data_IF_609395220209
#
_entry.id   IF_609395220209
#
_cell.length_a   1.000
_cell.length_b   1.000
_cell.length_c   1.000
_cell.angle_alpha   90.00
_cell.angle_beta   90.00
_cell.angle_gamma   90.00
#
_symmetry.space_group_name_H-M   'P 1'
#
loop_
_entity.id
_entity.type
_entity.pdbx_description
1 polymer ?
#
# COMPACT_ATOMS: atom_id res chain seq x y z
N UNK A 1 1.34 2.84 -3.27
CA UNK A 1 2.07 2.35 -4.26
C UNK A 1 1.10 2.02 -5.70
N UNK A 2 0.56 0.88 -5.11
CA UNK A 2 -0.83 0.85 -6.05
C UNK A 2 -1.29 2.02 -7.19
N UNK A 3 -1.09 3.42 -6.70
CA UNK A 3 -1.41 4.66 -7.49
C UNK A 3 -0.59 4.49 -8.44
N UNK A 4 -0.29 3.69 -9.13
CA UNK A 4 0.45 3.41 -10.63
C UNK A 4 0.18 2.09 -11.39
N UNK A 5 0.08 0.77 -10.66
CA UNK A 5 -0.40 0.13 -11.53
C UNK A 5 -1.75 -0.48 -11.57
N UNK A 6 -2.19 0.01 -12.65
CA UNK A 6 -2.95 -0.03 -13.65
C UNK A 6 -2.60 -1.31 -14.41
N UNK A 7 -3.01 -2.60 -14.17
CA UNK A 7 -2.44 -3.95 -15.17
C UNK A 7 -2.31 -3.30 -16.79
N UNK A 8 -1.28 -3.34 -17.44
CA UNK A 8 -0.83 -3.24 -18.95
C UNK A 8 -2.40 -4.04 -19.52
N UNK A 9 -3.19 -3.87 -19.10
CA UNK A 9 -4.41 -4.43 -20.39
C UNK A 9 -4.13 -3.17 -21.62
N UNK A 10 -3.91 -3.73 -22.86
CA UNK A 10 -3.65 -3.23 -23.80
C UNK A 10 -5.67 -3.26 -24.37
N UNK A 11 -6.02 -1.81 -24.03
CA UNK A 11 -7.51 -1.47 -24.40
C UNK A 11 -7.35 -1.17 -25.86
N UNK A 12 -7.33 -1.96 -26.65
CA UNK A 12 -7.79 -1.53 -28.12
C UNK A 12 -9.18 -0.72 -27.91
N UNK A 13 -8.93 0.11 -28.45
CA UNK A 13 -10.02 1.38 -28.38
C UNK A 13 -11.77 1.09 -29.66
N UNK A 14 -12.38 0.47 -29.34
CA UNK A 14 -13.58 -0.09 -30.00
C UNK A 14 -14.75 1.90 -29.43
N UNK A 15 -14.65 2.49 -30.46
CA UNK A 15 -15.54 3.85 -29.67
C UNK A 15 -17.32 3.44 -30.39
N UNK A 16 -17.60 3.37 -29.33
CA UNK A 16 -19.20 4.39 -29.65
C UNK A 16 -20.27 4.63 -28.94
N UNK A 17 -20.71 5.27 -28.72
CA UNK A 17 -21.89 5.85 -28.13
C UNK A 17 -22.23 6.54 -26.85
N UNK A 18 -22.18 8.04 -26.91
CA UNK A 18 -23.00 8.74 -25.65
C UNK A 18 -24.62 8.15 -25.48
N UNK A 19 -24.90 7.86 -24.52
CA UNK A 19 -26.19 8.34 -24.27
C UNK A 19 -26.39 9.31 -23.44
N UNK A 20 -27.30 10.43 -23.66
CA UNK A 20 -27.60 11.28 -22.56
C UNK A 20 -29.07 11.26 -21.76
N UNK A 21 -28.58 10.95 -20.65
CA UNK A 21 -29.88 11.11 -19.83
C UNK A 21 -30.27 12.28 -18.70
N UNK A 22 -32.02 12.52 -19.78
CA UNK A 22 -32.21 13.84 -19.05
C UNK A 22 -32.79 13.54 -17.39
N UNK A 23 -33.02 14.13 -16.51
CA UNK A 23 -33.18 13.70 -15.35
C UNK A 23 -35.26 14.27 -15.44
N UNK A 24 -36.27 13.61 -15.47
CA UNK A 24 -37.55 14.09 -15.18
C UNK A 24 -37.99 13.79 -14.04
N UNK A 25 -37.90 14.57 -13.09
CA UNK A 25 -38.82 14.82 -12.09
C UNK A 25 -40.41 14.13 -12.46
N UNK A 26 -40.63 13.20 -11.53
CA UNK A 26 -42.16 12.92 -11.21
C UNK A 26 -42.58 12.66 -9.86
N UNK A 27 -43.60 13.83 -9.85
CA UNK A 27 -44.39 14.18 -8.15
C UNK A 27 -45.17 12.82 -7.78
N UNK A 28 -44.52 11.87 -6.97
CA UNK A 28 -45.75 11.74 -6.93
C UNK A 28 -46.86 11.45 -5.73
N UNK A 29 -47.94 11.20 -5.97
CA UNK A 29 -49.35 11.80 -4.87
C UNK A 29 -49.61 9.82 -4.57
N UNK A 30 -49.49 10.17 -3.00
CA UNK A 30 -50.25 9.30 -2.26
C UNK A 30 -51.76 8.58 -2.51
N UNK A 31 -51.55 7.39 -3.14
CA UNK A 31 -52.82 6.46 -2.55
C UNK A 31 -52.56 5.14 -1.75
N UNK A 32 -53.25 4.98 -0.63
CA UNK A 32 -53.30 4.37 0.38
C UNK A 32 -54.26 2.59 -0.31
N UNK A 33 -53.20 1.40 -0.65
CA UNK A 33 -54.07 0.50 -0.73
C UNK A 33 -53.54 -0.63 -0.21
N UNK A 34 -54.47 -1.43 0.58
CA UNK A 34 -53.68 -2.79 1.55
C UNK A 34 -54.00 -4.13 0.55
N UNK A 35 -52.15 -3.97 0.88
CA UNK A 35 -51.73 -5.14 0.26
C UNK A 35 -51.73 -6.90 1.17
N UNK A 36 -52.12 -7.42 0.61
CA UNK A 36 -52.65 -8.69 1.36
C UNK A 36 -51.00 -9.26 1.84
N UNK A 37 -50.90 -10.38 3.34
CA UNK A 37 -50.01 -10.72 4.00
C UNK A 37 -48.79 -11.90 3.05
N UNK A 38 -48.22 -11.73 2.26
CA UNK A 38 -46.91 -12.43 1.59
C UNK A 38 -46.15 -13.04 2.47
N UNK A 39 -46.11 -14.07 3.05
CA UNK A 39 -45.00 -14.91 3.58
C UNK A 39 -43.60 -14.89 2.84
N UNK A 40 -42.31 -14.36 3.19
CA UNK A 40 -41.63 -14.43 2.20
C UNK A 40 -41.11 -16.24 2.60
N UNK A 41 -40.84 -16.70 1.33
CA UNK A 41 -40.18 -18.06 1.41
C UNK A 41 -38.79 -17.76 1.38
N UNK A 42 -38.28 -17.62 1.88
CA UNK A 42 -36.57 -17.96 1.15
C UNK A 42 -36.14 -19.23 0.92
N UNK A 43 -35.68 -19.10 -0.08
CA UNK A 43 -35.19 -20.18 -0.82
C UNK A 43 -34.18 -20.67 0.24
N UNK A 44 -34.17 -22.27 0.05
CA UNK A 44 -33.60 -22.71 1.33
C UNK A 44 -31.37 -22.89 0.60
N UNK A 45 -31.05 -22.56 1.64
CA UNK A 45 -29.53 -22.13 0.89
C UNK A 45 -28.89 -23.93 0.30
N UNK A 46 -28.54 -23.66 -1.23
CA UNK A 46 -28.11 -24.42 -1.69
C UNK A 46 -26.61 -24.94 -0.73
N UNK A 47 -26.81 -26.11 -0.32
CA UNK A 47 -25.65 -26.58 0.73
C UNK A 47 -24.21 -26.55 -0.45
N UNK A 48 -24.20 -25.60 -0.47
CA UNK A 48 -21.99 -25.86 -1.20
C UNK A 48 -21.82 -26.65 -0.44
N UNK A 49 -21.57 -28.11 -0.29
CA UNK A 49 -20.33 -29.08 0.44
C UNK A 49 -19.14 -28.16 0.13
N UNK A 50 -18.40 -27.15 1.24
CA UNK A 50 -16.93 -27.21 1.31
C UNK A 50 -16.65 -28.30 1.33
N UNK A 51 -16.31 -28.64 -0.15
CA UNK A 51 -14.98 -29.23 -0.11
C UNK A 51 -13.31 -28.77 0.69
N UNK A 52 -13.31 -29.40 1.62
CA UNK A 52 -12.36 -28.47 2.71
C UNK A 52 -11.21 -29.59 1.51
N UNK A 53 -10.51 -29.36 0.77
CA UNK A 53 -9.21 -30.00 0.46
C UNK A 53 -8.33 -29.59 0.90
N UNK A 54 -8.09 -29.83 2.13
CA UNK A 54 -6.94 -29.28 3.13
C UNK A 54 -5.65 -29.76 2.13
N UNK A 55 -4.98 -28.83 1.43
CA UNK A 55 -3.53 -28.05 0.60
C UNK A 55 -3.19 -29.00 1.51
N UNK A 56 -2.85 -30.63 1.70
CA UNK A 56 -1.38 -31.08 2.27
C UNK A 56 -0.77 -30.28 1.54
N UNK A 57 0.72 -29.92 2.37
CA UNK A 57 1.53 -29.21 1.94
C UNK A 57 2.42 -30.89 1.48
N UNK A 58 3.28 -30.33 -0.02
CA UNK A 58 3.65 -31.94 -0.58
C UNK A 58 4.63 -32.05 0.10
N UNK A 59 4.95 -33.48 0.65
CA UNK A 59 5.88 -33.77 1.41
C UNK A 59 7.47 -33.50 1.51
N UNK A 60 7.31 -33.68 -0.44
CA UNK A 60 8.44 -32.72 -0.74
C UNK A 60 9.15 -31.50 -0.28
N UNK A 61 8.33 -30.17 0.29
CA UNK A 61 8.30 -29.04 0.80
C UNK A 61 8.56 -28.87 2.12
N UNK A 62 8.05 -29.93 2.97
CA UNK A 62 8.34 -30.19 4.38
C UNK A 62 9.49 -30.74 4.11
N UNK A 63 10.14 -31.61 3.68
CA UNK A 63 11.65 -32.38 3.65
C UNK A 63 12.65 -31.08 3.56
N UNK A 64 12.20 -30.41 2.58
CA UNK A 64 13.00 -29.22 1.55
C UNK A 64 13.65 -27.94 2.81
N UNK A 65 11.88 -27.91 4.03
CA UNK A 65 12.75 -27.12 4.59
C UNK A 65 13.32 -27.51 5.90
N UNK A 66 13.30 -28.84 6.11
CA UNK A 66 14.27 -29.17 6.89
C UNK A 66 15.23 -29.19 6.84
N UNK A 67 16.08 -29.46 5.23
CA UNK A 67 17.09 -29.42 4.62
C UNK A 67 17.99 -28.26 4.51
N UNK A 68 17.48 -27.32 3.51
CA UNK A 68 17.47 -25.79 3.57
C UNK A 68 16.92 -25.03 4.36
N UNK A 69 17.84 -24.39 5.49
CA UNK A 69 17.60 -23.06 5.91
C UNK A 69 16.75 -22.21 5.36
N UNK A 70 15.42 -21.39 6.28
CA UNK A 70 14.85 -20.37 5.61
C UNK A 70 15.66 -19.00 5.07
N UNK A 71 15.18 -18.49 4.20
CA UNK A 71 16.61 -16.97 4.26
C UNK A 71 16.37 -16.33 5.25
N UNK A 72 17.48 -16.16 5.20
CA UNK A 72 17.52 -14.91 6.53
C UNK A 72 17.43 -13.39 5.52
N UNK A 73 16.78 -12.50 6.47
CA UNK A 73 16.73 -11.35 6.19
C UNK A 73 18.21 -10.64 5.89
N UNK A 74 18.62 -9.24 5.43
CA UNK A 74 17.58 -8.85 4.56
C UNK A 74 16.73 -9.58 3.42
N UNK A 75 15.67 -9.84 3.21
CA UNK A 75 14.97 -10.30 2.09
C UNK A 75 15.25 -9.83 0.56
N UNK A 76 15.13 -10.61 -0.79
CA UNK A 76 14.84 -9.84 -1.76
C UNK A 76 13.26 -9.98 -2.39
N UNK A 77 12.38 -10.05 -1.19
CA UNK A 77 10.83 -9.62 -1.43
C UNK A 77 10.62 -9.14 -0.06
N UNK A 78 9.05 -8.83 -0.18
CA UNK A 78 8.38 -7.63 0.76
C UNK A 78 7.62 -8.75 0.99
N UNK A 79 7.82 -8.61 2.89
CA UNK A 79 7.36 -9.43 3.88
C UNK A 79 5.36 -9.00 3.80
N UNK A 80 4.84 -9.98 3.76
CA UNK A 80 3.41 -10.49 3.30
C UNK A 80 2.27 -10.07 5.35
N UNK A 81 1.48 -9.28 5.07
CA UNK A 81 0.35 -8.86 6.38
C UNK A 81 0.39 -10.19 6.92
N UNK A 82 0.96 -10.40 8.24
CA UNK A 82 1.00 -11.74 9.37
C UNK A 82 2.33 -11.93 9.49
N UNK A 83 3.22 -11.45 9.03
CA UNK A 83 4.80 -11.61 9.32
C UNK A 83 4.60 -10.70 10.93
N UNK A 84 5.19 -11.21 11.61
CA UNK A 84 5.20 -10.46 13.26
C UNK A 84 6.14 -8.98 12.76
N UNK A 85 7.15 -8.91 11.45
CA UNK A 85 8.18 -8.32 11.69
C UNK A 85 7.41 -6.91 11.54
N UNK A 86 6.45 -6.95 10.75
CA UNK A 86 5.35 -6.03 10.69
C UNK A 86 4.61 -5.32 11.22
N UNK A 87 4.71 -5.86 12.51
CA UNK A 87 4.17 -5.35 13.64
C UNK A 87 4.96 -5.06 15.40
N UNK A 88 6.04 -4.88 14.34
CA UNK A 88 7.28 -4.68 15.34
C UNK A 88 7.43 -3.07 15.63
N UNK A 89 7.90 -2.53 16.29
CA UNK A 89 8.42 -1.38 16.66
C UNK A 89 9.67 -1.78 15.84
N UNK A 90 10.18 -0.96 15.18
CA UNK A 90 11.39 -1.21 14.67
C UNK A 90 12.59 -0.22 15.31
N UNK A 91 14.18 -1.05 16.19
CA UNK A 91 15.45 -0.68 16.71
C UNK A 91 15.91 0.74 16.49
N UNK A 92 16.19 1.59 16.60
CA UNK A 92 16.98 2.77 16.24
C UNK A 92 18.57 1.78 15.48
N UNK A 93 19.17 2.51 14.60
CA UNK A 93 20.46 2.12 13.87
C UNK A 93 21.65 2.51 14.69
N UNK A 94 22.21 2.75 15.62
CA UNK A 94 23.63 2.94 16.25
C UNK A 94 24.37 3.64 14.66
N UNK A 95 24.54 4.73 15.13
CA UNK A 95 24.82 5.93 14.07
C UNK A 95 26.12 5.85 13.43
N UNK A 96 27.17 5.42 14.23
CA UNK A 96 28.37 4.62 14.25
C UNK A 96 28.62 3.28 13.08
N UNK A 97 27.38 2.26 13.04
CA UNK A 97 26.94 1.68 12.10
C UNK A 97 26.69 1.63 11.08
N UNK A 98 26.05 2.89 10.78
CA UNK A 98 25.33 3.28 9.09
C UNK A 98 26.60 3.01 8.43
N UNK A 99 27.78 3.41 8.21
CA UNK A 99 28.69 3.35 7.03
C UNK A 99 29.27 1.69 6.76
N UNK A 100 28.74 0.67 7.96
CA UNK A 100 29.43 -0.45 8.03
C UNK A 100 28.57 -1.45 6.98
N UNK A 101 29.01 -2.58 6.55
CA UNK A 101 28.69 -3.03 5.86
C UNK A 101 27.63 -3.95 5.63
N UNK A 102 26.78 -4.32 7.12
CA UNK A 102 25.72 -5.10 7.56
C UNK A 102 24.68 -3.68 6.67
N UNK A 103 24.67 -2.37 7.78
CA UNK A 103 23.55 -1.42 7.41
C UNK A 103 23.67 -1.11 5.98
N UNK A 104 24.73 -0.63 5.31
CA UNK A 104 24.49 -0.35 3.53
C UNK A 104 23.92 -1.55 2.94
N UNK A 105 24.38 -2.88 3.27
CA UNK A 105 23.75 -4.45 2.91
C UNK A 105 22.04 -4.05 3.05
N UNK A 106 21.79 -3.29 4.13
CA UNK A 106 20.24 -3.26 3.92
C UNK A 106 19.67 -2.35 2.95
N UNK A 107 20.20 -0.92 3.31
CA UNK A 107 19.88 -0.11 2.43
C UNK A 107 19.78 -0.28 0.60
N UNK A 108 21.29 -0.89 0.45
CA UNK A 108 21.33 -1.50 -0.93
C UNK A 108 20.03 -2.43 -1.06
N UNK A 109 19.23 -2.95 -0.42
CA UNK A 109 18.86 -4.34 -0.84
C UNK A 109 17.40 -3.76 -0.66
N UNK A 110 17.11 -2.51 0.09
CA UNK A 110 15.49 -1.36 0.01
C UNK A 110 15.54 -0.94 -1.28
N UNK A 111 16.58 -0.22 -1.56
CA UNK A 111 16.60 0.25 -2.85
C UNK A 111 16.54 -0.74 -3.95
N UNK A 112 16.87 -1.81 -4.25
CA UNK A 112 17.01 -2.89 -4.78
C UNK A 112 15.75 -3.77 -4.94
N UNK A 113 14.61 -3.82 -4.17
CA UNK A 113 13.56 -4.35 -4.28
C UNK A 113 12.50 -2.95 -4.27
N UNK A 114 12.44 -1.89 -3.80
CA UNK A 114 12.17 -0.74 -4.32
C UNK A 114 11.87 -0.93 -5.66
N UNK A 115 12.43 -0.58 -6.39
CA UNK A 115 12.94 -0.32 -7.95
C UNK A 115 12.48 -1.89 -8.48
N UNK A 116 13.06 -2.75 -7.88
CA UNK A 116 12.51 -3.93 -8.99
C UNK A 116 10.84 -3.83 -8.86
N UNK A 117 9.85 -3.63 -8.06
CA UNK A 117 8.30 -3.59 -7.47
C UNK A 117 8.33 -2.19 -8.03
N UNK A 118 8.90 -1.37 -8.66
CA UNK A 118 8.16 -0.15 -8.84
C UNK A 118 7.87 0.45 -8.33
N UNK A 119 7.85 0.66 -6.91
CA UNK A 119 7.65 0.73 -5.70
C UNK A 119 8.24 2.64 -5.15
N UNK A 120 7.21 3.17 -4.16
CA UNK A 120 8.21 4.31 -3.97
C UNK A 120 8.42 4.67 -3.44
N UNK A 121 8.11 3.82 -2.33
CA UNK A 121 8.75 3.86 -0.41
C UNK A 121 8.86 2.77 0.17
N UNK A 122 9.49 2.01 0.58
CA UNK A 122 10.21 1.59 1.13
C UNK A 122 11.17 0.87 2.57
N UNK A 123 10.39 0.36 3.69
CA UNK A 123 10.68 0.30 5.11
C UNK A 123 11.38 -1.06 5.01
N UNK A 124 12.97 -0.58 5.76
CA UNK A 124 13.57 -1.82 6.10
C UNK A 124 12.74 -2.93 7.17
N UNK A 125 11.19 -2.93 7.66
CA UNK A 125 10.87 -4.21 8.57
C UNK A 125 10.26 -5.07 7.25
N UNK A 126 9.78 -4.23 5.99
CA UNK A 126 9.11 -4.51 4.82
C UNK A 126 9.75 -5.72 4.33
N UNK A 127 11.35 -5.90 4.62
CA UNK A 127 12.49 -6.74 3.85
C UNK A 127 12.74 -7.76 5.18
N UNK A 128 12.20 -7.72 6.39
CA UNK A 128 12.73 -8.81 7.44
C UNK A 128 13.71 -8.11 8.30
N UNK A 129 13.54 -6.78 8.29
CA UNK A 129 14.79 -6.06 9.07
C UNK A 129 13.91 -4.74 9.99
N UNK A 130 14.10 -5.34 11.46
CA UNK A 130 12.93 -4.60 12.21
C UNK A 130 14.15 -3.19 12.75
N UNK A 131 14.46 -2.31 11.84
CA UNK A 131 15.22 -1.41 12.36
C UNK A 131 14.92 0.24 11.53
N UNK A 132 14.97 0.53 11.81
CA UNK A 132 14.72 2.26 11.83
C UNK A 132 14.88 2.99 10.23
N UNK A 133 14.96 2.64 9.32
CA UNK A 133 15.62 2.87 8.21
C UNK A 133 14.20 2.99 7.09
N UNK A 134 14.04 4.06 6.26
CA UNK A 134 13.32 4.21 5.14
C UNK A 134 13.39 4.70 4.18
N UNK A 135 13.32 4.42 2.72
CA UNK A 135 14.17 4.76 1.59
C UNK A 135 12.73 5.38 0.60
N UNK A 136 12.44 6.38 -0.02
CA UNK A 136 12.01 6.97 -0.82
C UNK A 136 12.58 7.79 -2.29
N UNK A 137 11.75 7.45 -3.35
CA UNK A 137 12.35 7.64 -4.77
C UNK A 137 10.84 7.99 -5.63
N UNK A 138 10.65 9.00 -6.22
CA UNK A 138 9.76 8.82 -6.91
C UNK A 138 10.08 9.79 -8.70
N UNK A 139 10.37 8.48 -9.64
CA UNK A 139 11.01 8.94 -10.56
C UNK A 139 9.99 9.80 -11.70
N UNK A 140 10.94 10.39 -12.59
CA UNK A 140 10.35 11.14 -13.60
C UNK A 140 9.38 9.96 -14.54
N UNK A 141 9.58 9.05 -14.90
CA UNK A 141 8.62 7.96 -15.47
C UNK A 141 7.24 7.46 -14.94
N UNK A 142 7.48 7.79 -13.74
CA UNK A 142 6.15 7.72 -13.17
C UNK A 142 5.35 9.03 -12.92
N UNK A 143 5.83 9.70 -12.98
CA UNK A 143 5.51 11.30 -13.02
C UNK A 143 4.44 11.35 -14.51
N UNK A 144 5.41 11.00 -15.07
CA UNK A 144 4.84 11.21 -16.53
C UNK A 144 3.81 10.32 -17.23
N UNK A 145 3.43 8.93 -16.73
CA UNK A 145 2.76 7.94 -16.93
C UNK A 145 1.39 8.35 -16.25
N UNK A 146 1.50 9.32 -15.01
CA UNK A 146 0.67 10.02 -14.37
C UNK A 146 -0.25 11.22 -15.23
N UNK A 147 -1.58 10.88 -15.25
CA UNK A 147 -2.59 12.43 -15.81
C UNK A 147 -2.19 13.53 -15.33
N UNK A 148 -1.97 15.00 -15.85
CA UNK A 148 -2.00 15.99 -15.19
C UNK A 148 -3.07 16.01 -13.77
N UNK A 149 -4.57 16.01 -14.47
CA UNK A 149 -5.36 16.01 -13.50
C UNK A 149 -4.97 15.40 -12.03
N UNK A 150 -4.08 14.28 -12.21
CA UNK A 150 -4.03 13.67 -10.92
C UNK A 150 -2.88 13.74 -9.91
N UNK A 151 -1.38 14.09 -10.99
CA UNK A 151 -0.42 15.26 -10.70
C UNK A 151 -1.34 16.60 -9.79
N UNK A 152 -2.13 16.70 -10.20
CA UNK A 152 -2.57 18.53 -9.55
C UNK A 152 -2.97 17.99 -8.35
N UNK A 153 -4.02 17.28 -8.55
CA UNK A 153 -4.60 16.70 -7.28
C UNK A 153 -4.07 15.73 -6.21
N UNK A 154 -2.66 15.33 -6.43
CA UNK A 154 -2.16 14.69 -5.06
C UNK A 154 -1.42 15.15 -5.27
N UNK A 155 -0.61 16.61 -5.50
CA UNK A 155 0.86 17.37 -5.65
C UNK A 155 2.05 16.11 -6.25
N UNK A 156 1.59 15.56 -7.14
CA UNK A 156 2.66 14.81 -7.64
C UNK A 156 3.99 15.13 -7.58
N UNK A 157 4.81 15.15 -7.37
CA UNK A 157 6.63 15.94 -7.72
C UNK A 157 7.43 14.81 -8.26
N UNK A 158 8.38 14.82 -8.76
CA UNK A 158 9.68 14.37 -8.77
C UNK A 158 10.59 13.69 -7.72
N UNK A 159 10.85 13.03 -7.38
CA UNK A 159 11.78 12.65 -5.89
C UNK A 159 12.91 11.91 -6.53
N UNK A 160 14.32 12.55 -5.87
CA UNK A 160 15.29 11.66 -6.46
C UNK A 160 15.29 11.00 -5.02
N UNK A 161 15.74 9.46 -4.54
CA UNK A 161 16.12 8.86 -4.21
C UNK A 161 16.61 9.63 -2.45
N UNK A 162 15.81 9.10 -1.73
CA UNK A 162 16.08 9.91 -0.02
C UNK A 162 16.11 8.90 0.77
N UNK A 163 16.97 8.16 1.31
CA UNK A 163 17.28 7.51 2.57
C UNK A 163 17.33 8.32 3.68
N UNK A 164 16.47 7.82 4.70
CA UNK A 164 16.55 8.06 5.99
C UNK A 164 16.67 6.74 7.25
N UNK A 165 17.95 7.14 7.96
CA UNK A 165 18.28 6.30 8.92
C UNK A 165 17.79 6.90 10.50
N UNK A 166 16.79 6.21 11.05
CA UNK A 166 16.79 6.27 12.37
C UNK A 166 15.53 8.05 12.43
N UNK A 167 14.33 7.93 11.37
CA UNK A 167 14.06 9.47 10.98
C UNK A 167 12.58 9.19 12.29
N UNK A 168 12.82 10.83 12.04
CA UNK A 168 11.85 11.38 13.22
C UNK A 168 10.80 12.40 11.96
N UNK A 169 9.51 12.48 12.49
CA UNK A 169 8.24 13.16 11.70
C UNK A 169 7.62 13.97 12.13
N UNK A 170 7.70 15.46 11.96
CA UNK A 170 6.58 16.11 12.37
C UNK A 170 6.05 17.08 11.50
N UNK A 171 4.53 16.71 12.05
CA UNK A 171 3.36 17.49 11.12
C UNK A 171 3.84 19.28 11.67
N UNK A 172 3.55 19.61 10.10
CA UNK A 172 3.91 21.23 9.83
C UNK A 172 2.79 21.92 10.27
N UNK A 173 1.17 21.49 9.24
CA UNK A 173 0.27 22.45 9.26
C UNK A 173 -1.15 22.36 10.00
N UNK A 174 -1.17 20.54 10.02
CA UNK A 174 -2.40 20.00 10.69
C UNK A 174 -3.09 19.75 9.72
N UNK A 175 -3.50 19.90 8.61
CA UNK A 175 -4.01 19.88 7.20
C UNK A 175 -4.06 18.28 7.13
N UNK A 176 -5.03 17.75 6.83
CA UNK A 176 -5.08 16.40 6.41
C UNK A 176 -5.90 16.16 5.20
N UNK A 177 -5.77 15.33 4.05
CA UNK A 177 -5.95 15.02 2.92
C UNK A 177 -6.26 13.51 2.99
N UNK A 178 -7.47 13.32 2.32
CA UNK A 178 -8.40 11.53 2.19
C UNK A 178 -7.57 11.06 0.84
N UNK A 179 -7.02 9.85 0.50
CA UNK A 179 -6.72 9.32 -0.65
C UNK A 179 -6.72 7.88 -0.49
N UNK A 180 -6.54 7.35 -1.62
CA UNK A 180 -6.32 5.88 -1.29
C UNK A 180 -5.07 5.54 -1.49
N UNK A 181 -4.58 4.22 -0.46
CA UNK A 181 -3.62 4.42 -0.44
C UNK A 181 -3.86 2.38 -0.75
N UNK A 182 -2.70 2.03 -1.14
CA UNK A 182 -2.09 0.69 -1.14
C UNK A 182 -0.47 0.54 -0.55
N UNK A 183 -0.43 -0.97 -0.25
CA UNK A 183 1.05 -1.52 0.25
C UNK A 183 1.48 -2.38 -0.21
N UNK A 184 2.54 -2.93 -0.71
CA UNK A 184 3.16 -4.21 -0.89
C UNK A 184 2.76 -5.22 0.18
N UNK A 185 3.13 -5.20 1.30
CA UNK A 185 3.18 -5.91 2.23
C UNK A 185 1.25 -6.17 2.33
N UNK A 186 0.69 -5.47 1.79
CA UNK A 186 -0.99 -5.96 1.61
C UNK A 186 -1.31 -6.16 0.18
N UNK A 187 -0.88 -7.19 -0.65
CA UNK A 187 -0.77 -7.30 -1.99
C UNK A 187 -2.35 -7.58 -2.31
N UNK A 188 -2.65 -6.76 -3.60
CA UNK A 188 -4.02 -6.61 -4.18
C UNK A 188 -4.93 -6.03 -3.06
N UNK A 189 -4.65 -5.16 -2.33
CA UNK A 189 -5.93 -4.54 -1.57
C UNK A 189 -5.47 -3.09 -1.39
N UNK A 190 -6.78 -1.93 -1.27
CA UNK A 190 -6.66 -1.02 -1.37
C UNK A 190 -7.89 -0.17 -0.33
N UNK A 191 -7.31 0.91 0.20
CA UNK A 191 -8.42 1.49 1.21
C UNK A 191 -8.13 3.28 1.07
N UNK A 192 -8.72 4.10 1.59
CA UNK A 192 -8.62 5.10 1.38
C UNK A 192 -8.11 5.82 2.94
N UNK A 193 -6.88 6.40 3.56
CA UNK A 193 -6.59 6.90 4.35
C UNK A 193 -6.32 8.24 4.68
N UNK A 194 -6.65 9.06 5.91
CA UNK A 194 -6.28 10.48 5.85
C UNK A 194 -4.91 10.07 6.40
N UNK A 195 -4.18 11.76 5.47
CA UNK A 195 -3.13 11.84 5.80
C UNK A 195 -2.59 13.24 5.85
N UNK A 196 -1.66 14.05 6.65
CA UNK A 196 -1.39 15.03 6.68
C UNK A 196 -0.95 15.67 5.58
N UNK A 197 -1.20 16.73 4.92
CA UNK A 197 -0.53 17.23 3.63
C UNK A 197 0.92 17.72 3.78
N UNK A 198 1.52 18.08 4.73
CA UNK A 198 2.53 18.30 5.01
C UNK A 198 3.30 18.40 6.42
N UNK A 199 4.60 17.37 5.96
CA UNK A 199 5.44 17.20 7.50
C UNK A 199 6.68 17.69 6.94
N UNK A 200 7.79 17.16 8.18
CA UNK A 200 9.03 17.37 7.79
C UNK A 200 9.45 16.16 8.64
N UNK A 201 10.55 15.20 7.60
CA UNK A 201 11.64 14.73 7.93
C UNK A 201 12.75 14.82 9.00
N UNK A 202 13.12 14.32 9.38
CA UNK A 202 14.85 14.27 9.81
C UNK A 202 15.32 13.33 10.26
N UNK A 203 16.26 12.70 9.89
CA UNK A 203 17.45 12.05 10.70
C UNK A 203 18.31 11.89 9.69
N UNK A 204 19.10 10.65 9.58
CA UNK A 204 20.99 10.25 8.91
C UNK A 204 20.53 9.61 7.89
N UNK A 205 21.20 10.27 6.73
CA UNK A 205 21.64 9.84 5.18
C UNK A 205 22.14 8.46 5.49
N UNK A 206 22.55 7.69 3.99
CA UNK A 206 23.66 6.73 3.92
C UNK A 206 24.48 7.18 4.87
N UNK A 207 25.24 7.85 4.67
CA UNK A 207 26.76 8.23 5.26
C UNK A 207 26.84 8.60 6.21
N UNK A 208 25.46 8.67 7.14
CA UNK A 208 25.37 9.08 8.56
C UNK A 208 25.54 10.63 8.71
N UNK A 209 25.22 11.16 7.87
CA UNK A 209 25.16 12.85 7.82
C UNK A 209 23.82 13.43 8.13
N UNK A 210 23.50 14.16 9.45
CA UNK A 210 22.13 14.78 9.10
C UNK A 210 21.45 15.51 8.20
N UNK A 211 20.31 14.75 8.03
CA UNK A 211 19.47 15.73 6.72
C UNK A 211 17.60 16.06 7.81
N UNK A 212 17.30 16.83 6.46
CA UNK A 212 16.15 17.74 7.29
C UNK A 212 15.42 17.66 5.63
N UNK A 213 14.14 17.33 5.94
CA UNK A 213 13.57 17.28 4.06
C UNK A 213 11.98 18.06 4.99
N UNK A 214 11.69 18.93 4.12
CA UNK A 214 9.61 19.21 3.91
C UNK A 214 9.35 19.38 2.87
N UNK A 215 8.52 18.38 3.24
CA UNK A 215 7.68 17.61 2.04
C UNK A 215 6.07 17.70 2.22
N UNK A 216 5.80 17.92 0.73
CA UNK A 216 3.99 18.26 0.97
C UNK A 216 3.45 17.46 -0.21
N UNK A 217 2.12 17.26 0.08
CA UNK A 217 1.36 16.41 -0.87
C UNK A 217 2.18 14.91 -0.86
N UNK A 218 1.66 14.22 -2.40
CA UNK A 218 2.39 12.82 -2.45
C UNK A 218 3.57 12.44 -1.41
N UNK A 219 4.73 12.97 -1.67
CA UNK A 219 5.89 13.08 -0.76
C UNK A 219 5.68 12.78 0.34
N UNK A 220 5.11 13.96 1.64
CA UNK A 220 4.21 13.82 2.50
C UNK A 220 3.62 12.71 2.62
N UNK A 221 2.82 12.01 2.14
CA UNK A 221 1.92 10.87 2.10
C UNK A 221 2.86 9.36 2.45
N UNK A 222 3.68 9.39 1.29
CA UNK A 222 5.12 8.53 1.71
C UNK A 222 5.52 8.26 2.74
N UNK A 223 6.37 9.27 2.96
CA UNK A 223 6.79 9.34 4.25
C UNK A 223 5.87 9.01 5.96
N UNK A 224 4.89 9.49 5.88
CA UNK A 224 3.73 8.99 6.84
C UNK A 224 3.18 7.54 6.78
N UNK A 225 3.53 6.83 5.80
CA UNK A 225 3.22 5.52 5.38
C UNK A 225 4.37 4.79 5.77
N UNK A 226 5.40 4.98 5.45
CA UNK A 226 6.84 4.52 5.71
C UNK A 226 7.24 4.96 6.80
N UNK A 227 7.04 5.70 8.10
CA UNK A 227 7.35 5.80 9.12
C UNK A 227 5.94 5.16 9.73
N UNK A 228 4.59 4.81 9.55
CA UNK A 228 3.89 3.38 10.17
C UNK A 228 4.18 2.48 10.48
N UNK A 229 4.96 1.98 8.84
CA UNK A 229 5.96 0.43 9.14
C UNK A 229 7.00 0.50 10.07
N UNK A 230 7.68 1.18 10.42
CA UNK A 230 8.65 1.85 11.35
C UNK A 230 7.65 1.37 12.68
N UNK A 231 6.76 1.80 12.81
CA UNK A 231 5.82 1.79 14.23
C UNK A 231 5.29 0.44 14.56
N UNK A 232 5.45 -0.37 13.33
CA UNK A 232 4.06 -1.54 13.42
C UNK A 232 3.08 -1.16 13.04
N UNK A 233 2.72 -0.13 12.30
CA UNK A 233 1.59 0.33 11.79
C UNK A 233 1.35 0.02 10.59
N UNK A 234 0.24 -0.29 10.03
CA UNK A 234 -0.12 -0.66 8.57
C UNK A 234 -0.85 0.43 8.35
N UNK A 235 -1.44 0.89 6.60
CA UNK A 235 -2.59 1.48 6.72
C UNK A 235 -3.87 1.34 6.90
N UNK A 236 -3.88 0.07 6.91
CA UNK A 236 -5.18 -0.88 7.32
C UNK A 236 -6.02 -0.33 8.85
N UNK A 237 -4.63 0.28 9.44
CA UNK A 237 -4.96 0.81 10.86
C UNK A 237 -5.83 2.11 11.19
N UNK A 238 -5.31 2.48 9.84
CA UNK A 238 -5.81 4.26 9.80
C UNK A 238 -6.50 4.21 8.90
N UNK A 239 -6.92 3.56 7.72
CA UNK A 239 -8.09 3.62 6.90
C UNK A 239 -9.65 3.64 6.96
N UNK A 240 -10.21 4.30 6.10
CA UNK A 240 -11.99 3.95 6.32
C UNK A 240 -12.13 2.61 5.80
N UNK A 241 -13.04 1.63 6.55
CA UNK A 241 -13.06 0.49 6.39
C UNK A 241 -13.84 0.04 5.63
N UNK A 242 -14.36 1.19 5.38
CA UNK A 242 -15.66 0.82 4.47
C UNK A 242 -14.98 1.25 2.83
N UNK A 243 -14.22 1.75 2.86
CA UNK A 243 -13.44 1.86 1.49
C UNK A 243 -12.59 0.71 1.17
N UNK A 244 -12.16 -0.48 1.86
CA UNK A 244 -11.08 -1.25 1.65
C UNK A 244 -12.06 -2.02 0.49
N UNK A 245 -10.89 -2.18 -0.35
CA UNK A 245 -11.13 -3.13 -1.50
C UNK A 245 -10.27 -4.28 -2.19
N UNK A 246 -10.64 -5.11 -2.29
CA UNK A 246 -9.72 -6.29 -3.55
C UNK A 246 -9.70 -5.11 -4.76
N UNK A 247 -8.22 -4.56 -5.64
CA UNK A 247 -8.27 -4.40 -6.79
C UNK A 247 -8.88 -4.64 -7.71
N UNK A 248 -8.94 -5.91 -7.48
CA UNK A 248 -8.92 -7.37 -8.63
C UNK A 248 -10.21 -7.38 -8.29
N UNK A 249 -11.32 -7.38 -7.85
CA UNK A 249 -12.13 -7.80 -7.55
C UNK A 249 -13.07 -8.30 -8.99
N UNK A 250 -12.91 -7.13 -9.75
CA UNK A 250 -14.17 -7.00 -10.54
C UNK A 250 -14.02 -8.70 -11.59
N UNK A 251 -12.36 -9.13 -11.88
CA UNK A 251 -11.88 -10.53 -12.33
C UNK A 251 -12.56 -11.49 -11.61
N UNK A 252 -13.30 -11.35 -10.09
CA UNK A 252 -13.90 -12.13 -9.68
C UNK A 252 -15.43 -12.56 -9.96
N UNK A 253 -15.65 -11.56 -10.90
CA UNK A 253 -16.81 -11.56 -11.32
C UNK A 253 -17.17 -12.09 -12.65
N UNK A 254 -16.42 -12.31 -13.40
CA UNK A 254 -16.35 -12.69 -14.39
C UNK A 254 -15.99 -14.30 -14.42
#
# INVERSE_FOLDING_TARGET
MFLLQLPRMGFRLCASKALHYSARALTLTRTSTCLPHISPHWPVPCSRSYSSSIKVRPYLQYVKRKIIPPPSPPYCHVCQVGDPVLRSHAAAVDPAAITGPEIQKVINTMVKVMRQLECVGLSAPQIGVPLRILTLEYPEKMLRESSPASREARGLSMQPLRIFVNPQLRVLDGQSVVFQEACESISGFSATVPRYLSVEVSGLNEKGEAVTWQASGWPARILQHEMDHLDGILYIDRMDSKTFININWQAHNE
#
